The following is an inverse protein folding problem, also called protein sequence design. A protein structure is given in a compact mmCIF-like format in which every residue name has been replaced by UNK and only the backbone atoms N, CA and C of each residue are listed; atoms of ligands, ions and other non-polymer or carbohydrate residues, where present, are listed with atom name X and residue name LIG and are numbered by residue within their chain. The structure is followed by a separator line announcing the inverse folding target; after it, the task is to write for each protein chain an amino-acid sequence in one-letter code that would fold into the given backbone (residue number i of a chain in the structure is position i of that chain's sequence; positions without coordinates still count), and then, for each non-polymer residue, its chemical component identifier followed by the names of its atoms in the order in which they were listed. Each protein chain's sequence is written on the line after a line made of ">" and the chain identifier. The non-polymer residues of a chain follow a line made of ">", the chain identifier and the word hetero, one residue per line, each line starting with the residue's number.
data_IF_121115036757
#
_entry.id   IF_121115036757
#
_cell.length_a   1.000
_cell.length_b   1.000
_cell.length_c   1.000
_cell.angle_alpha   90.00
_cell.angle_beta   90.00
_cell.angle_gamma   90.00
#
_symmetry.space_group_name_H-M   'P 1'
#
loop_
_entity.id
_entity.type
_entity.pdbx_description
1 polymer ?
#
# COMPACT_ATOMS: atom_id res chain seq x y z
N UNK A 1 -12.86 49.30 8.58
CA UNK A 1 -12.72 48.03 8.46
C UNK A 1 -14.17 47.11 8.44
N UNK A 2 -14.86 46.55 7.61
CA UNK A 2 -15.88 46.02 8.59
C UNK A 2 -16.08 44.79 7.13
N UNK A 3 -15.45 44.89 6.17
CA UNK A 3 -16.11 43.88 5.67
C UNK A 3 -14.73 42.61 5.40
N UNK A 4 -14.04 42.08 5.94
CA UNK A 4 -12.85 41.14 6.35
C UNK A 4 -13.50 40.09 6.82
N UNK A 5 -14.34 39.76 7.63
CA UNK A 5 -15.03 39.15 8.23
C UNK A 5 -15.65 37.78 7.79
N UNK A 6 -16.64 38.41 6.38
CA UNK A 6 -16.51 37.16 5.48
C UNK A 6 -15.80 36.39 4.80
N UNK A 7 -14.79 36.55 4.54
CA UNK A 7 -13.97 36.13 3.93
C UNK A 7 -12.95 35.30 4.56
N UNK A 8 -12.33 35.53 5.72
CA UNK A 8 -11.70 34.79 7.23
C UNK A 8 -13.15 33.72 7.22
N UNK A 9 -14.23 34.09 7.41
CA UNK A 9 -14.85 32.69 7.95
C UNK A 9 -15.47 31.47 6.57
N UNK A 10 -15.45 32.26 5.15
CA UNK A 10 -15.40 30.84 4.45
C UNK A 10 -14.25 30.66 4.24
N UNK A 11 -12.84 31.08 4.28
CA UNK A 11 -12.09 30.65 4.90
C UNK A 11 -11.70 29.46 5.26
N UNK A 12 -12.20 29.74 6.67
CA UNK A 12 -12.63 28.68 8.04
C UNK A 12 -13.50 27.49 7.81
N UNK A 13 -15.03 27.93 6.89
CA UNK A 13 -15.36 26.87 6.36
C UNK A 13 -14.72 25.39 5.60
N UNK A 14 -13.54 26.09 4.64
CA UNK A 14 -12.83 25.49 3.08
C UNK A 14 -12.07 24.80 4.03
N UNK A 15 -11.32 24.77 5.30
CA UNK A 15 -9.62 24.33 5.90
C UNK A 15 -11.14 23.32 6.74
N UNK A 16 -12.04 23.56 7.52
CA UNK A 16 -12.94 22.56 8.34
C UNK A 16 -13.27 21.40 6.84
N UNK A 17 -13.69 21.98 5.92
CA UNK A 17 -14.10 21.00 4.76
C UNK A 17 -12.70 19.80 4.55
N UNK A 18 -11.59 20.09 4.19
CA UNK A 18 -10.23 19.58 3.63
C UNK A 18 -10.08 19.00 4.99
N UNK A 19 -10.22 19.44 5.40
CA UNK A 19 -9.84 18.25 7.06
C UNK A 19 -10.96 16.61 6.88
N UNK A 20 -12.29 17.00 6.74
CA UNK A 20 -12.58 15.65 6.08
C UNK A 20 -12.77 15.05 5.12
N UNK A 21 -11.78 15.50 3.98
CA UNK A 21 -11.47 15.36 3.24
C UNK A 21 -9.81 14.28 2.51
N UNK A 22 -9.48 14.92 4.54
CA UNK A 22 -7.61 14.88 4.58
C UNK A 22 -7.52 13.17 4.77
N UNK A 23 -8.68 12.31 5.45
CA UNK A 23 -8.28 10.75 5.26
C UNK A 23 -9.20 10.14 4.12
N UNK A 24 -9.45 11.00 2.81
CA UNK A 24 -9.38 10.57 1.71
C UNK A 24 -8.55 10.13 0.07
N UNK A 25 -7.65 10.98 0.75
CA UNK A 25 -6.38 10.68 -0.14
C UNK A 25 -5.88 9.33 0.20
N UNK A 26 -5.20 9.18 1.77
CA UNK A 26 -4.54 8.05 2.07
C UNK A 26 -5.31 6.69 2.18
N UNK A 27 -6.67 7.09 2.12
CA UNK A 27 -7.86 5.88 1.68
C UNK A 27 -7.90 5.27 0.50
N UNK A 28 -7.72 5.61 -0.81
CA UNK A 28 -7.84 6.30 -1.93
C UNK A 28 -6.70 5.08 -2.61
N UNK A 29 -5.49 5.72 -1.90
CA UNK A 29 -4.01 4.70 -2.11
C UNK A 29 -3.89 3.23 -1.76
N UNK A 30 -4.45 3.33 -0.16
CA UNK A 30 -4.71 2.02 0.38
C UNK A 30 -5.82 0.90 -0.57
N UNK A 31 -7.34 1.36 -1.17
CA UNK A 31 -7.75 0.95 -2.34
C UNK A 31 -7.35 0.54 -3.22
N UNK A 32 -6.27 1.71 -3.64
CA UNK A 32 -6.12 1.16 -5.10
C UNK A 32 -4.43 -0.08 -5.09
N UNK A 33 -3.83 0.11 -3.84
CA UNK A 33 -2.47 -0.59 -3.16
C UNK A 33 -3.03 -2.17 -3.15
N UNK A 34 -4.22 -2.15 -2.31
CA UNK A 34 -5.01 -3.69 -1.67
C UNK A 34 -4.94 -4.89 -3.03
N UNK A 35 -5.25 -4.51 -3.88
CA UNK A 35 -5.92 -5.38 -4.81
C UNK A 35 -4.60 -5.78 -5.36
N UNK A 36 -3.31 -5.05 -5.83
CA UNK A 36 -2.18 -5.16 -6.32
C UNK A 36 -1.55 -6.12 -5.52
N UNK A 37 -1.03 -5.61 -4.53
CA UNK A 37 -0.45 -6.32 -3.04
C UNK A 37 -1.27 -7.79 -3.07
N UNK A 38 -2.38 -8.09 -3.18
CA UNK A 38 -3.04 -9.15 -2.77
C UNK A 38 -2.72 -10.44 -3.95
N UNK A 39 -2.89 -9.74 -4.92
CA UNK A 39 -2.91 -10.70 -6.39
C UNK A 39 -1.10 -10.54 -6.47
N UNK A 40 0.02 -9.91 -6.07
CA UNK A 40 1.18 -10.37 -6.35
C UNK A 40 1.91 -10.87 -5.62
N UNK A 41 1.18 -11.08 -4.26
CA UNK A 41 1.20 -12.25 -3.07
C UNK A 41 0.99 -13.24 -3.34
N UNK A 42 -0.48 -13.53 -3.92
CA UNK A 42 -1.23 -15.01 -4.09
C UNK A 42 -0.33 -15.33 -5.87
N UNK A 43 -0.08 -15.09 -6.80
CA UNK A 43 0.87 -15.17 -7.87
C UNK A 43 1.91 -15.96 -7.39
N UNK A 44 3.04 -15.19 -6.44
CA UNK A 44 3.94 -15.46 -5.85
C UNK A 44 3.73 -16.84 -5.16
N UNK A 45 2.67 -16.82 -3.98
CA UNK A 45 2.67 -18.33 -3.40
C UNK A 45 2.18 -19.11 -4.06
N UNK A 46 1.24 -19.13 -5.86
CA UNK A 46 0.36 -20.27 -6.73
C UNK A 46 1.93 -20.69 -7.42
N UNK A 47 3.19 -19.64 -7.74
CA UNK A 47 4.08 -20.23 -8.78
C UNK A 47 5.57 -19.97 -7.44
N UNK A 48 5.70 -20.07 -6.69
CA UNK A 48 6.48 -20.88 -5.54
C UNK A 48 8.16 -20.56 -5.40
N UNK A 49 7.90 -22.49 -6.11
CA UNK A 49 9.05 -22.58 -6.44
C UNK A 49 9.73 -21.94 -7.75
N UNK A 50 9.08 -21.35 -9.00
CA UNK A 50 9.20 -20.65 -10.02
C UNK A 50 9.74 -19.32 -9.29
N UNK A 51 9.43 -18.42 -8.43
CA UNK A 51 9.66 -17.54 -7.15
C UNK A 51 11.18 -17.45 -6.84
N UNK A 52 11.14 -19.27 -6.11
CA UNK A 52 12.21 -19.35 -5.40
C UNK A 52 13.39 -19.99 -6.79
N UNK A 53 13.38 -20.05 -8.14
CA UNK A 53 14.31 -20.61 -8.93
C UNK A 53 15.02 -19.01 -9.51
N UNK A 54 13.95 -18.07 -9.75
CA UNK A 54 14.42 -16.79 -10.23
C UNK A 54 15.08 -16.03 -8.69
N UNK A 55 14.74 -16.26 -7.26
CA UNK A 55 15.52 -15.42 -6.46
C UNK A 55 17.43 -16.75 -6.20
N UNK A 56 17.42 -18.02 -6.44
CA UNK A 56 18.30 -18.90 -6.79
C UNK A 56 19.68 -18.27 -7.84
N UNK A 57 19.01 -17.73 -9.14
CA UNK A 57 19.52 -17.88 -10.25
C UNK A 57 20.33 -16.66 -10.62
N UNK A 58 21.52 -16.53 -10.65
CA UNK A 58 22.33 -15.55 -10.58
C UNK A 58 22.85 -15.30 -12.00
N UNK A 59 22.35 -15.25 -13.13
CA UNK A 59 22.44 -15.32 -14.41
C UNK A 59 21.29 -14.17 -15.25
N UNK A 60 19.96 -14.74 -14.50
CA UNK A 60 18.84 -14.00 -14.94
C UNK A 60 17.90 -13.94 -13.86
N UNK A 61 18.00 -14.41 -12.36
CA UNK A 61 17.60 -13.72 -11.72
C UNK A 61 17.92 -13.10 -10.75
N UNK A 62 17.97 -13.32 -9.46
CA UNK A 62 18.28 -11.86 -8.30
C UNK A 62 19.76 -12.29 -7.57
N UNK A 63 20.13 -14.12 -8.14
CA UNK A 63 21.39 -14.77 -7.39
C UNK A 63 21.66 -14.41 -6.01
N UNK A 64 20.60 -14.63 -4.84
CA UNK A 64 20.75 -14.21 -3.39
C UNK A 64 20.64 -15.59 -2.91
N UNK A 65 21.57 -15.44 -1.34
CA UNK A 65 21.61 -16.38 -0.51
C UNK A 65 20.25 -16.98 0.14
N UNK A 66 20.41 -18.24 0.36
CA UNK A 66 18.78 -18.83 0.99
C UNK A 66 17.87 -18.12 -0.14
N UNK A 67 17.31 -18.52 -1.12
CA UNK A 67 16.31 -18.30 -1.67
C UNK A 67 15.39 -18.62 -1.53
N UNK A 68 14.50 -19.51 -0.77
CA UNK A 68 13.68 -20.01 -0.09
C UNK A 68 13.20 -19.37 0.64
N UNK A 69 13.93 -18.85 1.75
CA UNK A 69 13.63 -18.22 2.89
C UNK A 69 13.54 -16.84 2.37
N UNK A 70 13.98 -16.05 1.50
CA UNK A 70 13.77 -14.58 0.70
C UNK A 70 12.63 -14.29 0.40
N UNK A 71 12.20 -15.57 -0.93
CA UNK A 71 10.69 -15.67 -1.39
C UNK A 71 9.94 -16.25 -0.27
N UNK A 72 9.81 -17.02 0.54
CA UNK A 72 8.78 -16.91 1.70
C UNK A 72 8.90 -15.43 2.18
N UNK A 73 9.37 -15.06 2.61
CA UNK A 73 9.54 -13.84 3.55
C UNK A 73 8.49 -12.60 2.32
N UNK A 74 9.18 -12.68 1.47
CA UNK A 74 8.62 -11.89 -0.13
C UNK A 74 7.44 -11.96 0.03
N UNK A 75 6.62 -12.97 -0.31
CA UNK A 75 5.71 -13.50 -0.70
C UNK A 75 4.48 -13.67 0.40
N UNK A 76 5.02 -13.49 1.83
CA UNK A 76 4.36 -13.51 2.54
C UNK A 76 4.10 -12.06 3.33
N UNK A 77 5.06 -11.23 2.93
CA UNK A 77 4.97 -9.81 3.34
C UNK A 77 3.90 -9.26 2.23
N UNK A 78 3.89 -9.69 0.59
CA UNK A 78 3.67 -8.72 -0.15
C UNK A 78 1.43 -9.28 0.35
N UNK A 79 1.42 -10.76 0.86
CA UNK A 79 -0.22 -11.37 1.05
C UNK A 79 -0.44 -10.13 2.26
N UNK A 80 0.46 -10.61 3.44
CA UNK A 80 -0.07 -10.30 5.10
C UNK A 80 -0.53 -8.47 4.68
N UNK A 81 0.29 -7.74 4.04
CA UNK A 81 0.27 -6.78 3.86
C UNK A 81 -0.91 -6.18 3.13
N UNK A 82 -0.81 -6.67 2.24
CA UNK A 82 -2.52 -6.65 1.60
C UNK A 82 -3.02 -6.43 2.01
N UNK A 83 -3.82 -7.28 3.09
CA UNK A 83 -4.62 -7.91 3.78
C UNK A 83 -4.78 -6.25 4.72
N UNK A 84 -3.30 -6.08 5.65
CA UNK A 84 -3.18 -4.99 6.69
C UNK A 84 -3.48 -3.63 5.89
N UNK A 85 -3.33 -3.54 5.04
CA UNK A 85 -3.39 -1.99 4.35
C UNK A 85 -5.07 -1.97 4.21
N UNK A 86 -6.19 -2.99 3.93
CA UNK A 86 -7.39 -2.72 3.97
C UNK A 86 -8.10 -3.06 5.33
N UNK A 87 -7.50 -3.53 5.89
CA UNK A 87 -7.93 -3.83 7.67
C UNK A 87 -7.60 -2.48 8.17
N UNK A 88 -6.11 -2.18 8.67
CA UNK A 88 -5.86 -1.17 9.60
C UNK A 88 -6.49 -0.07 9.22
N UNK A 89 -7.70 0.73 9.16
CA UNK A 89 -7.90 2.14 8.82
C UNK A 89 -8.26 2.45 10.01
N UNK A 90 -7.71 3.09 10.63
CA UNK A 90 -7.65 3.29 11.67
C UNK A 90 -8.54 4.30 11.95
N UNK A 91 -9.53 4.50 12.65
CA UNK A 91 -10.48 5.21 13.34
C UNK A 91 -9.95 6.40 14.42
#
# INVERSE_FOLDING_TARGET
>A
MKRIMPLTALYQKLLNLSRYLEGLAPLALRIYLAPVLLQAGYNKLSHFEDTVAWFANPDWGLGLPMPALMATLAAGTEFFWGHLITAWAGD
#
